data_IF_208254805564
#
_entry.id   IF_208254805564
#
_cell.length_a   1.000
_cell.length_b   1.000
_cell.length_c   1.000
_cell.angle_alpha   90.00
_cell.angle_beta   90.00
_cell.angle_gamma   90.00
#
_symmetry.space_group_name_H-M   'P 1'
#
loop_
_entity.id
_entity.type
_entity.pdbx_description
1 polymer ?
#
# COMPACT_ATOMS: atom_id res chain seq x y z
N UNK A 1 -12.94 -17.10 15.19
CA UNK A 1 -12.60 -15.79 15.11
C UNK A 1 -11.27 -15.51 16.12
N UNK A 2 -11.29 -15.55 17.06
CA UNK A 2 -9.90 -15.78 18.17
C UNK A 2 -8.46 -15.95 17.42
N UNK A 3 -8.19 -17.37 17.02
CA UNK A 3 -7.09 -17.23 15.77
C UNK A 3 -7.09 -17.03 15.00
N UNK A 4 -7.99 -16.29 14.02
CA UNK A 4 -7.46 -15.36 12.58
C UNK A 4 -6.91 -14.16 13.47
N UNK A 5 -7.45 -13.55 14.19
CA UNK A 5 -6.96 -12.51 15.09
C UNK A 5 -5.34 -12.30 15.46
N UNK A 6 -4.70 -13.83 15.91
CA UNK A 6 -4.05 -14.15 16.19
C UNK A 6 -3.09 -14.31 15.62
N UNK A 7 -3.39 -15.36 14.13
CA UNK A 7 -2.73 -15.07 13.26
C UNK A 7 -2.58 -13.80 12.66
N UNK A 8 -3.65 -13.07 12.11
CA UNK A 8 -3.09 -11.51 11.73
C UNK A 8 -2.04 -10.66 12.42
N UNK A 9 -2.42 -10.76 13.29
CA UNK A 9 -1.16 -9.99 14.52
C UNK A 9 -0.07 -10.90 14.49
N UNK A 10 0.34 -11.72 14.21
CA UNK A 10 1.62 -12.49 14.11
C UNK A 10 2.46 -11.69 12.63
N UNK A 11 1.53 -11.92 11.91
CA UNK A 11 1.63 -12.07 10.59
C UNK A 11 1.92 -10.06 10.03
N UNK A 12 1.52 -9.54 10.81
CA UNK A 12 1.57 -8.11 11.10
C UNK A 12 2.85 -8.21 11.38
N UNK A 13 3.67 -8.34 12.97
CA UNK A 13 4.38 -8.31 13.43
C UNK A 13 5.82 -8.71 12.37
N UNK A 14 5.69 -10.10 11.83
CA UNK A 14 6.84 -10.39 11.33
C UNK A 14 7.06 -9.47 9.76
N UNK A 15 5.64 -9.14 8.89
CA UNK A 15 5.99 -7.89 8.01
C UNK A 15 6.59 -6.61 8.64
N UNK A 16 6.52 -5.90 9.98
CA UNK A 16 6.92 -5.18 10.49
C UNK A 16 8.41 -5.02 10.76
N UNK A 17 8.79 -6.24 11.05
CA UNK A 17 10.10 -6.45 11.17
C UNK A 17 10.92 -6.49 9.81
N UNK A 18 10.19 -7.04 8.57
CA UNK A 18 10.85 -7.31 7.49
C UNK A 18 10.55 -5.78 6.85
N UNK A 19 10.12 -4.86 6.76
CA UNK A 19 10.41 -3.36 6.72
C UNK A 19 11.52 -2.67 7.03
N UNK A 20 11.36 -3.41 8.48
CA UNK A 20 12.47 -2.53 9.61
C UNK A 20 13.70 -3.22 8.69
N UNK A 21 14.15 -4.33 8.51
CA UNK A 21 15.05 -5.03 8.77
C UNK A 21 15.61 -4.26 6.95
N UNK A 22 14.52 -4.59 6.07
CA UNK A 22 14.40 -3.91 4.90
C UNK A 22 15.33 -2.07 4.49
N UNK A 23 14.61 -1.62 5.79
CA UNK A 23 14.85 -0.17 5.92
C UNK A 23 16.53 -0.06 5.98
N UNK A 24 16.93 -0.77 7.34
CA UNK A 24 18.44 -1.16 7.42
C UNK A 24 19.29 -0.82 6.49
N UNK A 25 19.25 -2.03 5.87
CA UNK A 25 20.18 -2.52 4.89
C UNK A 25 19.80 -0.90 3.44
N UNK A 26 18.31 -0.90 3.24
CA UNK A 26 18.80 0.36 2.18
C UNK A 26 19.22 1.63 2.91
N UNK A 27 19.15 1.89 3.96
CA UNK A 27 19.67 3.16 4.69
C UNK A 27 21.05 2.99 4.50
N UNK A 28 21.45 1.91 4.63
CA UNK A 28 22.81 1.87 4.67
C UNK A 28 23.90 1.84 3.42
N UNK A 29 23.02 1.54 2.19
CA UNK A 29 22.97 1.71 0.68
C UNK A 29 23.00 2.76 0.41
N UNK A 30 21.66 3.75 0.92
CA UNK A 30 21.57 5.10 0.40
C UNK A 30 21.97 6.40 0.96
N UNK A 31 22.88 6.59 1.91
CA UNK A 31 22.92 7.35 3.01
C UNK A 31 22.78 9.10 2.90
N UNK A 32 22.37 9.02 1.33
CA UNK A 32 21.82 10.59 0.89
C UNK A 32 19.85 10.34 1.17
N UNK A 33 19.65 9.06 0.99
CA UNK A 33 17.99 9.14 1.11
C UNK A 33 17.77 8.45 2.39
N UNK A 34 17.92 9.28 3.79
CA UNK A 34 17.77 8.20 4.96
C UNK A 34 16.20 8.31 5.62
N UNK A 35 15.45 7.68 5.63
CA UNK A 35 14.28 7.15 6.24
C UNK A 35 14.00 6.50 7.74
N UNK A 36 13.29 7.19 8.11
CA UNK A 36 12.90 6.45 9.51
C UNK A 36 11.65 5.80 9.37
N UNK A 37 11.02 4.77 9.90
CA UNK A 37 9.80 3.99 10.66
C UNK A 37 8.95 4.88 11.51
N UNK A 38 8.21 4.60 11.12
CA UNK A 38 6.83 4.61 11.97
C UNK A 38 5.55 3.91 12.16
N UNK A 39 5.34 3.61 13.06
CA UNK A 39 5.87 3.19 14.95
C UNK A 39 7.75 2.75 15.18
N UNK A 40 8.01 3.53 15.84
CA UNK A 40 9.33 2.66 16.03
C UNK A 40 9.18 1.16 16.70
N UNK A 41 10.37 0.42 16.62
CA UNK A 41 10.16 -0.96 17.31
C UNK A 41 9.63 -1.10 18.69
N UNK A 42 10.48 -0.30 19.50
CA UNK A 42 9.39 0.01 20.83
C UNK A 42 7.96 0.08 20.82
N UNK A 43 7.43 1.10 20.01
CA UNK A 43 6.08 1.78 20.37
C UNK A 43 5.27 0.96 19.45
N UNK A 44 5.81 -0.08 18.46
CA UNK A 44 4.49 -1.32 18.06
C UNK A 44 4.69 -2.25 18.62
N UNK A 45 5.77 -2.70 19.62
CA UNK A 45 5.64 -3.82 20.30
C UNK A 45 4.17 -3.57 21.56
N UNK A 46 4.69 -2.13 22.06
CA UNK A 46 4.09 -2.00 22.91
C UNK A 46 2.46 -1.76 22.57
N UNK A 47 1.82 -1.36 21.14
CA UNK A 47 0.86 -1.44 20.39
C UNK A 47 0.39 -2.97 20.56
N UNK A 48 1.53 -3.88 19.81
CA UNK A 48 1.05 -5.08 20.24
C UNK A 48 1.12 -5.86 21.02
N UNK A 49 1.55 -5.62 21.99
CA UNK A 49 1.06 -5.93 24.00
C UNK A 49 -0.29 -5.51 24.15
N UNK A 50 -0.70 -4.47 23.20
CA UNK A 50 -2.04 -3.33 23.85
C UNK A 50 -2.92 -3.89 22.99
N UNK A 51 -3.25 -4.93 21.90
CA UNK A 51 -3.85 -5.65 21.18
C UNK A 51 -4.25 -4.75 20.05
N UNK A 52 -3.29 -3.65 20.16
CA UNK A 52 -3.72 -2.30 18.87
C UNK A 52 -3.37 -2.47 17.47
N UNK A 53 -2.61 -3.76 16.91
CA UNK A 53 -1.97 -3.91 15.93
C UNK A 53 -2.75 -4.67 15.07
N UNK A 54 -4.23 -4.14 14.26
CA UNK A 54 -4.67 -4.10 13.04
C UNK A 54 -5.34 -3.36 12.79
N UNK A 55 -5.32 -2.84 11.49
CA UNK A 55 -4.48 -3.18 10.40
C UNK A 55 -2.86 -2.84 10.36
N UNK A 56 -1.83 -3.19 9.93
CA UNK A 56 -0.62 -2.99 9.62
C UNK A 56 -0.49 -1.37 9.22
N UNK A 57 -0.04 -0.68 9.50
CA UNK A 57 0.07 0.73 9.50
C UNK A 57 1.34 1.25 9.61
N UNK A 58 2.07 1.89 8.62
CA UNK A 58 3.76 1.99 8.80
C UNK A 58 3.82 3.00 8.04
N UNK A 59 4.55 4.39 8.57
CA UNK A 59 4.90 5.65 8.05
C UNK A 59 6.61 5.57 7.25
N UNK A 60 6.84 5.46 6.47
CA UNK A 60 8.73 5.82 6.03
C UNK A 60 8.04 7.81 5.81
N UNK A 61 9.30 7.99 6.81
CA UNK A 61 9.96 9.40 7.11
C UNK A 61 10.61 9.93 6.63
N UNK A 62 10.94 10.70 4.92
CA UNK A 62 12.18 11.13 4.93
C UNK A 62 12.98 12.08 5.92
N UNK A 63 14.16 11.72 6.54
CA UNK A 63 15.35 13.01 7.00
C UNK A 63 15.05 13.96 6.41
N UNK A 64 15.58 13.97 5.00
CA UNK A 64 16.21 15.01 4.61
C UNK A 64 14.68 15.81 3.89
N UNK A 65 13.60 15.89 3.21
CA UNK A 65 12.20 16.87 3.06
C UNK A 65 11.16 16.37 3.86
N UNK A 66 11.11 15.63 4.99
CA UNK A 66 10.11 15.38 5.89
C UNK A 66 8.93 14.65 4.80
N UNK A 67 9.21 14.18 3.94
CA UNK A 67 8.45 13.61 2.72
C UNK A 67 8.15 12.04 3.99
N UNK A 68 6.60 11.82 3.88
CA UNK A 68 5.67 10.68 4.77
C UNK A 68 5.12 10.10 3.86
N UNK A 69 5.58 8.65 3.33
CA UNK A 69 4.85 7.91 3.06
C UNK A 69 4.31 7.18 3.38
N UNK A 70 2.86 6.38 3.39
CA UNK A 70 1.93 5.78 4.39
C UNK A 70 1.84 4.39 3.80
N UNK A 71 2.22 2.68 4.21
CA UNK A 71 2.03 1.78 3.86
C UNK A 71 1.00 0.87 4.76
N UNK A 72 0.03 0.28 4.11
CA UNK A 72 -0.79 0.09 5.61
C UNK A 72 -1.71 -1.18 4.25
N UNK A 73 -1.60 -2.67 5.70
CA UNK A 73 -2.36 -3.82 5.11
C UNK A 73 -3.60 -3.69 5.28
N UNK A 74 -4.34 -2.90 4.29
CA UNK A 74 -5.47 -2.55 4.74
C UNK A 74 -6.87 -3.70 4.55
N UNK A 75 -6.47 -5.31 4.40
CA UNK A 75 -7.59 -6.13 4.17
C UNK A 75 -6.45 -7.56 4.41
N UNK A 76 -6.13 -7.91 5.14
CA UNK A 76 -4.67 -9.03 5.57
C UNK A 76 -5.72 -10.32 4.88
N UNK A 77 -4.51 -10.79 3.82
CA UNK A 77 -3.11 -10.56 4.29
C UNK A 77 -2.72 -9.94 3.00
N UNK A 78 -3.74 -9.83 1.75
CA UNK A 78 -3.03 -9.59 0.43
C UNK A 78 -3.20 -8.30 -0.19
N UNK A 79 -4.19 -7.19 0.70
CA UNK A 79 -4.55 -6.21 0.37
C UNK A 79 -3.75 -4.94 0.87
N UNK A 80 -2.98 -4.03 -0.27
CA UNK A 80 -1.98 -3.06 0.57
C UNK A 80 -2.23 -1.81 0.08
N UNK A 81 -2.36 -0.64 0.60
CA UNK A 81 -2.19 0.74 0.29
C UNK A 81 -1.03 1.46 0.57
N UNK A 82 -0.41 2.19 -0.52
CA UNK A 82 1.13 3.22 -0.41
C UNK A 82 0.27 4.36 -1.05
N UNK A 83 0.51 5.51 0.06
CA UNK A 83 0.48 6.42 -0.51
C UNK A 83 1.42 7.57 -0.49
N UNK A 84 1.67 7.81 -1.51
CA UNK A 84 3.16 8.70 -1.85
C UNK A 84 2.83 10.31 -1.65
N UNK A 85 3.66 11.40 -0.83
CA UNK A 85 3.67 12.65 -0.42
C UNK A 85 3.78 13.25 -1.89
N UNK A 86 2.99 14.44 -1.84
CA UNK A 86 3.34 15.44 -2.92
C UNK A 86 4.35 16.52 -2.56
N UNK A 87 5.42 16.37 -2.19
CA UNK A 87 6.81 16.94 -1.69
C UNK A 87 8.31 15.66 -1.77
N UNK A 88 7.58 14.35 -2.03
CA UNK A 88 8.65 13.62 -2.21
C UNK A 88 9.33 13.66 -3.63
N UNK A 89 11.32 13.52 -3.57
CA UNK A 89 11.81 13.17 -4.94
C UNK A 89 11.41 12.29 -5.79
N UNK A 90 11.85 12.23 -6.95
CA UNK A 90 12.07 10.99 -7.89
C UNK A 90 12.57 9.27 -6.82
N UNK A 91 13.82 10.27 -6.32
CA UNK A 91 15.01 9.28 -6.06
C UNK A 91 13.93 8.62 -4.23
N UNK A 92 13.20 9.14 -3.65
CA UNK A 92 12.87 8.95 -2.21
C UNK A 92 11.27 8.03 -2.72
N UNK A 93 10.61 8.59 -3.94
CA UNK A 93 9.42 7.34 -4.21
C UNK A 93 10.13 6.01 -4.73
N UNK A 94 10.90 5.72 -5.53
CA UNK A 94 11.69 4.99 -5.89
C UNK A 94 12.67 4.06 -4.78
N UNK A 95 13.47 4.65 -3.63
CA UNK A 95 13.64 3.94 -2.69
C UNK A 95 12.24 3.46 -2.03
N UNK A 96 11.15 3.89 -1.38
CA UNK A 96 9.94 3.67 -0.81
C UNK A 96 9.50 2.23 -1.83
N UNK A 97 9.34 2.74 -2.95
CA UNK A 97 8.98 1.59 -3.74
C UNK A 97 9.66 0.49 -3.74
N UNK A 98 11.13 0.61 -3.82
CA UNK A 98 11.57 -0.77 -4.05
C UNK A 98 11.47 -1.54 -2.73
N UNK A 99 11.67 -0.89 -1.96
CA UNK A 99 11.92 -1.61 -0.38
C UNK A 99 10.05 -2.06 -0.26
N UNK A 100 9.10 -1.59 -0.36
CA UNK A 100 8.11 -1.75 -0.06
C UNK A 100 7.39 -3.15 -1.35
N UNK A 101 7.50 -2.93 -2.23
CA UNK A 101 7.06 -4.06 -3.58
C UNK A 101 7.69 -4.95 -2.94
N UNK A 102 9.33 -5.16 -2.52
CA UNK A 102 9.82 -6.47 -2.37
C UNK A 102 9.33 -7.12 -1.00
N UNK A 103 8.77 -5.93 -0.08
CA UNK A 103 8.38 -6.96 1.37
C UNK A 103 6.20 -7.39 1.42
N UNK A 104 6.08 -6.53 0.14
CA UNK A 104 4.73 -7.53 -0.31
C UNK A 104 4.30 -8.25 -1.28
N UNK A 105 5.70 -8.79 -2.15
CA UNK A 105 5.15 -9.58 -3.27
C UNK A 105 5.84 -11.18 -2.73
N UNK A 106 7.46 -10.87 -1.52
CA UNK A 106 7.60 -12.18 -1.10
C UNK A 106 7.74 -12.32 0.41
N UNK A 107 6.36 -12.63 0.88
CA UNK A 107 6.59 -12.30 2.29
C UNK A 107 6.66 -13.24 3.21
N UNK A 108 7.54 -13.42 3.97
CA UNK A 108 8.52 -15.03 4.43
C UNK A 108 7.26 -15.93 5.13
N UNK A 109 6.23 -15.46 5.34
CA UNK A 109 5.43 -16.41 5.82
C UNK A 109 4.15 -16.38 5.47
N UNK A 110 4.41 -15.91 4.12
CA UNK A 110 2.78 -16.14 2.98
C UNK A 110 2.23 -17.39 3.19
N UNK A 111 0.68 -16.75 3.21
CA UNK A 111 -0.30 -18.07 2.97
C UNK A 111 -0.15 -18.74 1.74
N UNK A 112 -0.64 -19.92 2.08
CA UNK A 112 -0.23 -20.84 0.33
C UNK A 112 -1.66 -20.06 -0.33
N UNK A 113 -1.60 -19.67 -1.78
CA UNK A 113 -1.91 -19.20 -2.71
C UNK A 113 -2.14 -17.45 -2.38
N UNK A 114 -1.20 -16.61 -1.38
CA UNK A 114 -0.78 -15.46 -1.69
C UNK A 114 -1.08 -14.80 -2.96
N UNK A 115 -1.76 -13.85 -3.22
CA UNK A 115 -1.87 -13.21 -4.11
C UNK A 115 -2.04 -11.70 -4.22
N UNK A 116 -0.87 -10.94 -3.51
CA UNK A 116 -0.87 -9.32 -3.29
C UNK A 116 -1.57 -8.17 -4.52
N UNK A 117 -2.54 -7.78 -3.66
CA UNK A 117 -3.09 -6.84 -4.38
C UNK A 117 -2.64 -5.43 -3.75
N UNK A 118 -2.85 -4.29 -4.63
CA UNK A 118 -2.27 -3.39 -4.10
C UNK A 118 -2.83 -1.80 -5.03
N UNK A 119 -3.30 -0.79 -3.64
CA UNK A 119 -3.85 0.39 -4.13
C UNK A 119 -2.52 1.54 -3.98
N UNK A 120 -1.75 1.93 -5.50
CA UNK A 120 -1.17 3.04 -5.35
C UNK A 120 -1.20 4.76 -5.03
N UNK A 121 -1.48 5.37 -4.26
CA UNK A 121 -2.31 6.68 -4.53
C UNK A 121 -1.43 7.92 -4.40
N UNK A 122 -1.07 8.36 -5.59
CA UNK A 122 -0.28 9.47 -5.94
C UNK A 122 -1.26 10.47 -5.89
N UNK A 123 -0.11 11.70 -5.60
CA UNK A 123 -1.05 13.16 -5.56
C UNK A 123 -1.18 14.13 -6.98
N UNK A 124 -1.27 14.12 -7.40
CA UNK A 124 -2.05 15.34 -8.62
C UNK A 124 -1.08 15.98 -9.22
N UNK A 125 -0.36 15.73 -10.51
CA UNK A 125 1.08 16.43 -10.93
C UNK A 125 2.11 15.13 -10.52
N UNK A 126 2.08 13.66 -10.21
CA UNK A 126 3.36 13.18 -10.64
C UNK A 126 3.39 12.65 -11.83
N UNK A 127 4.48 12.99 -12.24
CA UNK A 127 4.94 12.59 -13.33
C UNK A 127 4.30 11.06 -13.91
N UNK A 128 3.99 11.01 -15.36
CA UNK A 128 3.13 10.07 -15.78
C UNK A 128 4.67 8.93 -16.03
N UNK A 129 5.79 9.15 -16.34
CA UNK A 129 6.97 7.94 -16.59
C UNK A 129 7.19 7.68 -15.28
N UNK A 130 7.27 8.75 -13.65
CA UNK A 130 7.06 7.75 -12.39
C UNK A 130 6.16 6.56 -11.93
N UNK A 131 4.89 6.71 -12.33
CA UNK A 131 3.80 6.52 -12.13
C UNK A 131 3.97 4.88 -13.14
N UNK A 132 4.56 5.23 -14.14
CA UNK A 132 4.36 3.70 -14.92
C UNK A 132 5.87 2.81 -15.09
N UNK A 133 6.78 3.91 -14.42
CA UNK A 133 8.21 3.06 -13.57
C UNK A 133 7.68 2.10 -11.82
N UNK A 134 6.40 2.83 -11.27
CA UNK A 134 6.07 1.65 -10.12
C UNK A 134 5.36 0.72 -10.65
N UNK A 135 3.96 0.83 -11.47
CA UNK A 135 3.48 -0.17 -11.83
C UNK A 135 3.75 -1.19 -12.87
N UNK A 136 4.61 -0.72 -13.19
CA UNK A 136 6.06 -2.21 -14.15
C UNK A 136 6.46 -2.67 -12.83
N UNK A 137 7.61 -2.07 -11.80
CA UNK A 137 7.59 -3.01 -10.59
C UNK A 137 7.21 -3.84 -10.07
N UNK A 138 5.85 -3.31 -9.49
CA UNK A 138 5.25 -3.89 -8.72
C UNK A 138 4.17 -4.92 -9.35
N UNK A 139 4.19 -5.10 -11.32
CA UNK A 139 3.61 -6.25 -12.13
C UNK A 139 4.62 -7.22 -12.17
N UNK A 140 5.95 -6.80 -12.13
CA UNK A 140 6.79 -7.90 -12.41
C UNK A 140 7.19 -8.62 -11.04
N UNK A 141 6.62 -8.28 -10.01
CA UNK A 141 6.57 -8.81 -8.64
C UNK A 141 5.56 -9.70 -8.33
N UNK A 142 4.77 -9.74 -9.58
CA UNK A 142 3.22 -10.84 -9.42
C UNK A 142 1.99 -9.76 -8.53
N UNK A 143 2.19 -8.61 -8.18
CA UNK A 143 1.23 -7.59 -7.32
C UNK A 143 0.04 -7.20 -8.53
N UNK A 144 -1.36 -7.32 -8.18
CA UNK A 144 -2.07 -7.03 -9.07
C UNK A 144 -2.04 -5.19 -8.64
N UNK A 145 -1.89 -4.40 -9.67
CA UNK A 145 -1.88 -2.83 -8.91
C UNK A 145 -3.56 -2.40 -9.69
N UNK A 146 -3.66 -1.19 -8.65
CA UNK A 146 -4.57 -0.69 -8.67
C UNK A 146 -4.03 1.35 -8.22
N UNK A 147 -4.70 1.95 -9.16
CA UNK A 147 -4.07 3.12 -9.07
C UNK A 147 -5.18 4.68 -8.43
N UNK A 148 -4.82 5.09 -7.41
CA UNK A 148 -5.93 6.40 -6.99
C UNK A 148 -4.75 7.51 -7.72
N UNK A 149 -5.16 8.71 -8.16
CA UNK A 149 -4.24 10.10 -8.79
C UNK A 149 -4.67 10.99 -8.53
N UNK A 150 -4.77 11.94 -7.28
CA UNK A 150 -5.55 13.00 -7.01
C UNK A 150 -5.51 13.48 -6.03
N UNK A 151 -5.62 14.93 -4.97
CA UNK A 151 -5.58 14.78 -3.72
C UNK A 151 -6.24 13.78 -2.60
N UNK A 152 -4.79 13.98 -1.63
CA UNK A 152 -4.84 13.15 -0.22
C UNK A 152 -6.12 13.18 0.09
N UNK A 153 -6.35 14.60 0.10
CA UNK A 153 -8.21 14.78 0.99
C UNK A 153 -9.60 14.00 0.27
N UNK A 154 -9.11 13.93 -0.83
CA UNK A 154 -10.38 12.99 -1.44
C UNK A 154 -10.08 10.96 -1.12
N UNK A 155 -9.13 11.05 -1.69
CA UNK A 155 -9.02 9.72 -1.08
C UNK A 155 -9.29 9.21 0.33
N UNK A 156 -8.67 10.16 1.09
CA UNK A 156 -9.15 9.83 2.65
C UNK A 156 -11.00 9.98 3.04
N UNK A 157 -11.63 10.39 1.97
CA UNK A 157 -12.70 10.90 2.31
C UNK A 157 -13.60 9.31 1.43
N UNK A 158 -12.67 8.88 0.86
CA UNK A 158 -12.94 7.26 0.16
C UNK A 158 -12.99 6.82 0.99
N UNK A 159 -11.70 6.37 1.46
CA UNK A 159 -11.56 5.39 2.79
C UNK A 159 -12.41 5.54 4.06
N UNK A 160 -12.66 6.86 4.24
CA UNK A 160 -13.90 7.42 5.34
C UNK A 160 -15.44 6.72 5.28
N UNK A 161 -15.83 6.74 4.33
CA UNK A 161 -17.06 6.24 3.44
C UNK A 161 -16.96 4.79 3.59
N UNK A 162 -16.25 4.08 3.39
CA UNK A 162 -16.00 2.80 2.89
C UNK A 162 -15.71 2.17 4.64
N UNK A 163 -15.20 3.06 5.52
CA UNK A 163 -15.22 2.47 7.12
C UNK A 163 -16.13 2.62 7.46
N UNK A 164 -17.24 3.86 7.42
CA UNK A 164 -18.48 3.72 7.72
C UNK A 164 -19.42 2.61 7.19
N UNK A 165 -19.54 2.20 5.94
CA UNK A 165 -20.13 0.94 5.50
C UNK A 165 -19.56 -0.04 5.97
N UNK A 166 -18.25 0.15 6.20
CA UNK A 166 -18.31 -0.98 6.91
C UNK A 166 -18.60 -1.72 8.59
N UNK A 167 -18.55 -0.15 9.19
CA UNK A 167 -19.27 -0.26 10.83
C UNK A 167 -20.63 -0.72 10.64
N UNK A 168 -21.18 0.03 9.89
CA UNK A 168 -22.49 0.13 9.83
C UNK A 168 -23.29 -1.51 9.31
N UNK A 169 -22.36 -2.12 8.74
CA UNK A 169 -22.75 -3.70 8.36
C UNK A 169 -22.78 -4.70 9.51
N UNK A 170 -21.58 -3.87 10.29
CA UNK A 170 -20.99 -4.93 11.41
C UNK A 170 -21.94 -4.93 12.44
N UNK A 171 -22.46 -2.88 12.68
CA UNK A 171 -23.74 -2.82 14.00
C UNK A 171 -24.92 -3.46 13.53
N UNK A 172 -25.24 -3.64 11.95
CA UNK A 172 -26.83 -4.21 11.65
C UNK A 172 -26.69 -5.68 11.64
N UNK A 173 -25.40 -5.95 11.83
CA UNK A 173 -24.93 -7.83 12.13
C UNK A 173 -25.20 -8.38 10.25
N UNK A 174 -25.18 -7.60 9.58
CA UNK A 174 -25.10 -7.90 8.01
C UNK A 174 -23.60 -8.17 7.91
N UNK A 175 -23.09 -9.58 8.50
CA UNK A 175 -21.30 -9.78 8.21
C UNK A 175 -21.34 -10.12 6.67
N UNK A 176 -22.07 -10.93 6.37
CA UNK A 176 -22.45 -11.56 4.73
C UNK A 176 -21.80 -9.97 3.46
N UNK A 177 -22.48 -8.91 3.85
CA UNK A 177 -22.44 -7.52 3.40
C UNK A 177 -21.11 -6.94 3.37
N UNK A 178 -19.80 -7.42 4.41
CA UNK A 178 -19.12 -6.69 4.45
C UNK A 178 -18.35 -6.07 3.18
N UNK A 179 -18.17 -4.89 2.94
CA UNK A 179 -17.87 -4.64 1.61
C UNK A 179 -16.46 -4.78 1.16
N UNK A 180 -15.40 -5.63 2.09
CA UNK A 180 -14.02 -5.69 1.75
C UNK A 180 -13.64 -5.02 0.80
N UNK A 181 -12.39 -5.77 0.04
CA UNK A 181 -11.35 -5.22 -0.96
C UNK A 181 -12.29 -4.64 -2.00
N UNK A 182 -12.76 -5.84 -2.90
CA UNK A 182 -14.20 -5.29 -4.21
C UNK A 182 -15.01 -4.00 -3.81
N UNK A 183 -15.62 -3.60 -2.99
CA UNK A 183 -16.41 -2.66 -2.61
C UNK A 183 -15.12 -1.77 -1.59
N UNK A 184 -14.18 -1.88 -1.11
CA UNK A 184 -13.37 -0.50 -1.34
C UNK A 184 -12.72 0.03 -2.58
N UNK A 185 -12.67 -0.64 -3.59
CA UNK A 185 -11.78 -0.44 -4.63
C UNK A 185 -13.27 -0.16 -6.04
N UNK A 186 -14.23 -0.15 -5.97
CA UNK A 186 -15.40 0.22 -6.05
C UNK A 186 -16.25 1.67 -5.36
N UNK A 187 -15.44 1.87 -4.43
CA UNK A 187 -15.80 3.21 -3.82
C UNK A 187 -14.82 4.22 -4.94
N UNK A 188 -13.32 3.72 -4.77
CA UNK A 188 -12.24 4.31 -5.42
C UNK A 188 -12.38 4.47 -6.62
N UNK A 189 -13.27 3.32 -7.69
CA UNK A 189 -13.45 3.79 -9.11
C UNK A 189 -14.44 4.95 -9.48
N UNK A 190 -15.07 5.05 -7.87
CA UNK A 190 -16.43 6.43 -8.09
C UNK A 190 -15.71 7.41 -8.48
N UNK A 191 -14.61 7.83 -7.78
CA UNK A 191 -14.12 9.14 -7.37
C UNK A 191 -13.25 9.71 -8.78
N UNK A 192 -12.98 11.11 -8.47
CA UNK A 192 -12.02 11.31 -9.71
C UNK A 192 -10.47 11.00 -9.98
N UNK A 193 -10.00 10.91 -8.83
CA UNK A 193 -8.67 9.94 -8.69
C UNK A 193 -9.26 8.51 -9.12
N UNK A 194 -10.18 8.00 -8.46
CA UNK A 194 -9.90 6.60 -9.29
C UNK A 194 -10.30 6.04 -10.72
N UNK A 195 -10.65 7.25 -11.51
CA UNK A 195 -11.02 7.34 -12.36
C UNK A 195 -9.60 7.17 -13.27
N UNK A 196 -9.25 8.66 -12.75
CA UNK A 196 -7.87 9.30 -13.41
C UNK A 196 -6.74 7.72 -13.17
N UNK A 197 -6.73 7.06 -12.41
CA UNK A 197 -5.98 5.87 -11.83
C UNK A 197 -5.81 4.45 -12.92
N UNK A 198 -7.45 4.13 -13.22
CA UNK A 198 -8.02 3.44 -14.37
C UNK A 198 -7.34 3.82 -15.64
N UNK A 199 -7.99 5.03 -16.10
CA UNK A 199 -7.31 5.75 -17.44
C UNK A 199 -5.59 5.48 -17.72
N UNK A 200 -5.01 5.60 -16.67
CA UNK A 200 -3.60 5.78 -16.47
C UNK A 200 -3.09 3.92 -16.48
N UNK A 201 -3.74 3.06 -15.48
CA UNK A 201 -3.78 1.42 -15.82
C UNK A 201 -4.06 1.18 -17.31
N UNK A 202 -5.15 1.57 -17.79
CA UNK A 202 -5.50 1.24 -19.58
C UNK A 202 -3.83 1.89 -20.56
N UNK A 203 -3.93 2.91 -20.21
CA UNK A 203 -2.70 3.57 -21.19
C UNK A 203 -1.29 2.88 -21.03
N UNK A 204 -1.26 2.18 -19.82
CA UNK A 204 -0.13 1.52 -19.31
C UNK A 204 -0.24 0.12 -20.22
N UNK A 205 -0.91 -0.24 -19.99
CA UNK A 205 -1.04 -1.69 -21.05
C UNK A 205 -1.39 -1.49 -22.39
N UNK A 206 -1.84 -0.46 -22.70
CA UNK A 206 -2.08 -0.82 -24.22
C UNK A 206 -0.89 -0.08 -25.54
N UNK A 207 -0.02 0.58 -24.28
CA UNK A 207 1.46 0.81 -24.93
C UNK A 207 2.34 -0.46 -24.86
N UNK A 208 2.29 -1.25 -23.77
CA UNK A 208 3.16 -2.62 -23.63
C UNK A 208 1.93 -3.85 -24.06
N UNK A 209 1.09 -3.90 -24.56
CA UNK A 209 0.54 -4.95 -25.47
C UNK A 209 0.41 -4.80 -27.27
N UNK A 210 0.82 -3.52 -27.59
CA UNK A 210 1.52 -3.19 -28.91
C UNK A 210 2.48 -3.63 -29.21
N UNK A 211 3.32 -3.44 -28.71
CA UNK A 211 4.99 -4.08 -28.62
C UNK A 211 4.83 -5.55 -28.84
N UNK A 212 4.06 -6.28 -28.60
CA UNK A 212 3.55 -7.77 -28.68
C UNK A 212 3.40 -8.41 -29.54
N UNK A 213 2.31 -7.34 -30.63
CA UNK A 213 1.62 -7.94 -31.75
C UNK A 213 2.45 -7.61 -33.21
N UNK A 214 3.67 -7.17 -33.20
CA UNK A 214 4.85 -7.45 -34.08
C UNK A 214 5.39 -8.62 -33.99
N UNK A 215 4.99 -9.99 -34.44
CA UNK A 215 6.16 -11.01 -34.19
C UNK A 215 5.47 -12.05 -35.12
#
# INVERSE_FOLDING_TARGET
MQTKLEEEKKAAKERYEEMLAALEVMNKAHQNLLFEMRPNETFFEEMYENNKVAPLYVEFVSKNSGAKFTIENKFFPHSWVITTPQNATKEELDYVRDLTLETIAHPKNAPEGYQPKLLAVFPDGTPEEQIFEFIKAAEKKGIEVNLFIGPKSEYEKVSETHAQKTKEAVESGNLDKLPGWDGFMREIQKSEGGRKGEDMLNRYRSEHTSSLSHN
#
